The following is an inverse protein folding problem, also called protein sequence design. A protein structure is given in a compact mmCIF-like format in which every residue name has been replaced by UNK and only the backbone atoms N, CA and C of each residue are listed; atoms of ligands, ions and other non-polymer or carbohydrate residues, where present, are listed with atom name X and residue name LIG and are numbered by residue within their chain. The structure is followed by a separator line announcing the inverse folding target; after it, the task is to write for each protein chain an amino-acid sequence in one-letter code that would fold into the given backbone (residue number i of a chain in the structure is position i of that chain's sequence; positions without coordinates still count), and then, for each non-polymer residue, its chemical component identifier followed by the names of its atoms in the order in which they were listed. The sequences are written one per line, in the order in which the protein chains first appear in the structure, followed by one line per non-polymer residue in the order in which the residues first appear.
data_IF_031394355879
#
_entry.id   IF_031394355879
#
_cell.length_a   1.000
_cell.length_b   1.000
_cell.length_c   1.000
_cell.angle_alpha   90.00
_cell.angle_beta   90.00
_cell.angle_gamma   90.00
#
_symmetry.space_group_name_H-M   'P 1'
#
loop_
_entity.id
_entity.type
_entity.pdbx_description
1 polymer ?
#
# COMPACT_ATOMS: atom_id res chain seq x y z
N UNK A 1 -3.47 21.14 -5.14
CA UNK A 1 -4.05 19.81 -4.51
C UNK A 1 -3.77 18.51 -4.47
N UNK A 2 -3.28 17.85 -3.29
CA UNK A 2 -2.74 17.15 -3.37
C UNK A 2 -2.58 15.47 -2.67
N UNK A 3 -2.61 14.44 -3.23
CA UNK A 3 -2.59 13.33 -1.96
C UNK A 3 -1.20 12.82 -1.45
N UNK A 4 -1.53 12.26 -0.49
CA UNK A 4 -0.33 11.19 0.09
C UNK A 4 -0.16 9.73 -0.62
N UNK A 5 0.32 8.81 -1.40
CA UNK A 5 1.13 7.51 -1.02
C UNK A 5 1.65 7.26 -0.52
N UNK A 6 1.18 6.19 0.55
CA UNK A 6 2.45 5.42 1.38
C UNK A 6 2.59 4.42 1.03
N UNK A 7 3.73 3.76 0.88
CA UNK A 7 4.05 2.10 0.55
C UNK A 7 5.48 1.71 1.34
N UNK A 8 5.61 0.48 1.40
CA UNK A 8 6.66 -0.04 1.84
C UNK A 8 7.56 -1.21 1.04
N UNK A 9 8.69 -1.14 1.24
CA UNK A 9 9.46 -2.10 0.29
C UNK A 9 10.56 -2.69 1.23
N UNK A 10 10.51 -4.57 1.01
CA UNK A 10 11.60 -4.72 1.72
C UNK A 10 13.14 -4.29 1.08
N UNK A 11 14.11 -4.13 1.23
CA UNK A 11 15.44 -4.10 1.24
C UNK A 11 16.13 -5.23 1.68
N UNK A 12 17.59 -5.28 1.35
CA UNK A 12 18.11 -6.00 2.05
C UNK A 12 19.19 -5.74 2.60
N UNK A 13 19.47 -6.64 3.81
CA UNK A 13 19.85 -6.30 4.85
C UNK A 13 21.53 -6.11 4.49
N UNK A 14 22.39 -4.98 4.30
CA UNK A 14 23.58 -4.78 4.60
C UNK A 14 24.08 -3.64 5.45
N UNK A 15 25.23 -3.79 5.64
CA UNK A 15 25.72 -2.66 6.57
C UNK A 15 27.26 -2.08 5.63
N UNK A 16 27.42 -1.21 5.18
CA UNK A 16 28.42 -0.33 4.31
C UNK A 16 28.95 0.95 4.53
N UNK A 17 30.12 0.91 4.64
CA UNK A 17 30.68 1.95 5.04
C UNK A 17 31.22 3.13 3.47
N UNK A 18 30.19 4.22 3.64
CA UNK A 18 30.62 4.91 2.98
C UNK A 18 31.99 6.26 2.55
N UNK A 19 32.68 5.77 3.25
CA UNK A 19 33.98 6.57 3.15
C UNK A 19 33.87 7.77 4.13
N UNK A 20 32.42 8.48 4.67
CA UNK A 20 32.12 9.16 6.02
C UNK A 20 31.11 8.60 7.20
N UNK A 21 30.02 7.78 6.56
CA UNK A 21 29.78 6.98 8.06
C UNK A 21 29.36 5.48 7.54
N UNK A 22 28.71 4.58 8.24
CA UNK A 22 28.30 3.57 8.62
C UNK A 22 26.95 3.42 8.00
N UNK A 23 26.27 2.76 6.94
CA UNK A 23 24.68 2.99 6.40
C UNK A 23 24.59 1.93 6.76
N UNK A 24 22.92 1.70 6.31
CA UNK A 24 21.89 0.36 6.95
C UNK A 24 21.41 -0.44 8.02
N UNK A 25 21.14 0.89 9.29
CA UNK A 25 20.47 0.96 10.09
C UNK A 25 19.63 1.83 10.18
N UNK A 26 18.37 1.63 10.82
CA UNK A 26 17.10 1.90 11.05
C UNK A 26 17.54 3.68 11.46
N UNK A 27 16.61 4.26 10.56
CA UNK A 27 16.92 5.87 10.86
C UNK A 27 15.49 6.39 10.78
N UNK A 28 14.87 6.86 11.69
CA UNK A 28 13.62 7.99 11.52
C UNK A 28 13.88 9.63 11.47
N UNK A 29 15.30 9.71 10.90
CA UNK A 29 15.48 11.22 10.47
C UNK A 29 15.21 12.50 11.79
N UNK A 30 15.37 11.67 12.91
CA UNK A 30 16.09 12.58 14.16
C UNK A 30 17.42 12.57 14.48
N UNK A 31 17.74 14.07 14.32
CA UNK A 31 19.31 14.18 14.71
C UNK A 31 19.45 13.57 16.22
N UNK A 32 19.92 12.58 16.06
CA UNK A 32 20.25 12.19 17.58
C UNK A 32 21.62 13.01 17.61
N UNK A 33 21.98 13.46 18.83
CA UNK A 33 22.99 13.49 19.31
C UNK A 33 23.84 12.44 19.09
N UNK A 34 25.32 12.29 18.38
CA UNK A 34 26.11 12.53 18.06
C UNK A 34 26.44 10.91 19.25
N UNK A 35 26.48 9.64 18.80
CA UNK A 35 26.92 7.78 19.10
C UNK A 35 25.63 7.18 19.52
N UNK A 36 24.18 7.62 19.46
CA UNK A 36 22.60 6.67 19.32
C UNK A 36 22.43 6.30 17.91
N UNK A 37 22.89 5.92 17.21
CA UNK A 37 22.49 5.31 16.04
C UNK A 37 21.75 3.86 16.38
N UNK A 38 20.68 3.63 15.38
CA UNK A 38 20.00 2.16 16.30
C UNK A 38 21.17 1.54 15.46
N UNK A 39 21.24 0.30 16.59
CA UNK A 39 21.74 -0.73 16.41
C UNK A 39 21.49 -2.00 15.46
N UNK A 40 19.99 -1.79 15.26
CA UNK A 40 19.40 -2.42 14.48
C UNK A 40 19.62 -2.54 12.98
N UNK A 41 19.86 -3.65 12.34
CA UNK A 41 19.96 -3.18 10.65
C UNK A 41 18.32 -3.12 9.89
N UNK A 42 18.47 -2.05 9.30
CA UNK A 42 16.92 -2.02 8.26
C UNK A 42 16.58 -3.29 7.00
N UNK A 43 15.41 -3.47 6.78
CA UNK A 43 15.13 -4.40 6.27
C UNK A 43 13.89 -3.95 5.49
N UNK A 44 13.50 -2.95 6.11
CA UNK A 44 12.09 -2.53 5.03
C UNK A 44 12.73 -1.11 4.70
N UNK A 45 11.72 -0.15 3.73
CA UNK A 45 11.72 1.21 3.53
C UNK A 45 10.27 1.43 4.19
N UNK A 46 10.07 2.74 4.73
CA UNK A 46 8.64 3.17 4.08
C UNK A 46 8.88 4.45 3.83
N UNK A 47 8.17 5.00 2.31
CA UNK A 47 8.10 5.85 1.54
C UNK A 47 6.90 7.07 1.57
N UNK A 48 6.89 8.13 1.33
CA UNK A 48 5.78 9.04 1.47
C UNK A 48 6.22 9.71 0.08
N UNK A 49 4.96 9.55 -0.56
CA UNK A 49 5.19 10.07 -2.22
C UNK A 49 3.94 11.36 -2.43
N UNK A 50 4.01 12.45 -2.69
CA UNK A 50 3.12 13.48 -2.97
C UNK A 50 2.75 13.08 -4.61
N UNK A 51 1.30 13.14 -4.51
CA UNK A 51 0.99 13.10 -6.34
C UNK A 51 0.07 14.38 -5.79
N UNK A 52 0.02 15.17 -7.30
CA UNK A 52 -1.12 16.41 -7.55
C UNK A 52 -2.12 15.70 -8.26
N UNK A 53 -3.23 16.54 -7.53
CA UNK A 53 -4.60 15.59 -7.98
C UNK A 53 -4.97 16.43 -8.98
N UNK A 54 -4.90 18.09 -9.51
CA UNK A 54 -4.92 18.81 -10.47
C UNK A 54 -3.93 19.12 -11.54
N UNK A 55 -3.10 18.19 -11.25
CA UNK A 55 -1.82 18.69 -12.52
C UNK A 55 -0.81 17.43 -12.34
N UNK A 56 0.25 17.37 -13.23
CA UNK A 56 0.98 15.68 -13.93
C UNK A 56 2.43 15.96 -13.16
N UNK A 57 2.22 15.68 -11.66
CA UNK A 57 3.26 15.45 -10.84
C UNK A 57 3.69 14.71 -9.73
N UNK A 58 4.55 14.06 -9.34
CA UNK A 58 4.84 13.21 -7.82
C UNK A 58 6.11 13.72 -8.07
N UNK A 59 6.60 13.80 -6.54
CA UNK A 59 7.30 13.83 -5.65
C UNK A 59 7.43 13.02 -4.51
N UNK A 60 8.59 12.44 -4.19
CA UNK A 60 9.39 11.56 -2.85
C UNK A 60 9.34 12.96 -2.02
N UNK A 61 8.89 12.84 -1.08
CA UNK A 61 8.86 14.01 0.26
C UNK A 61 9.69 13.50 1.72
N UNK A 62 9.44 12.45 1.51
CA UNK A 62 10.42 11.62 2.96
C UNK A 62 10.30 10.17 3.06
N UNK A 63 11.34 8.98 3.11
CA UNK A 63 11.66 8.41 3.48
C UNK A 63 12.22 7.49 4.65
N UNK A 64 11.69 6.45 5.51
CA UNK A 64 12.66 6.39 6.83
C UNK A 64 12.83 4.62 6.58
N UNK A 65 14.07 4.04 7.18
CA UNK A 65 14.36 2.72 7.08
C UNK A 65 14.29 2.25 8.39
N UNK A 66 13.58 0.91 8.10
CA UNK A 66 12.65 0.58 9.67
C UNK A 66 12.96 -1.06 9.57
N UNK A 67 12.90 -1.33 10.27
CA UNK A 67 12.84 -3.04 10.49
C UNK A 67 11.14 -3.42 11.33
N UNK A 68 10.15 -3.15 10.52
CA UNK A 68 8.55 -2.75 10.97
C UNK A 68 8.21 -2.03 11.66
N UNK A 69 7.22 -1.45 12.02
CA UNK A 69 6.40 -0.56 12.36
C UNK A 69 5.26 -1.10 13.21
N UNK A 70 4.72 -0.48 14.33
CA UNK A 70 3.81 -0.51 14.30
C UNK A 70 2.71 0.15 13.94
N UNK A 71 1.08 -0.21 14.24
CA UNK A 71 0.25 1.02 14.08
C UNK A 71 0.30 2.45 14.35
N UNK A 72 0.84 2.61 15.90
CA UNK A 72 0.50 4.20 16.23
C UNK A 72 2.17 5.37 16.03
N UNK A 73 3.15 4.13 15.68
CA UNK A 73 4.47 4.73 14.37
C UNK A 73 4.34 5.24 13.88
N UNK A 74 3.84 4.11 12.66
CA UNK A 74 3.09 4.76 11.55
C UNK A 74 1.91 5.76 11.49
N UNK A 75 1.05 5.55 11.82
CA UNK A 75 0.58 7.06 12.48
C UNK A 75 0.94 8.32 12.73
N UNK A 76 2.16 8.27 13.48
CA UNK A 76 2.73 9.25 13.62
C UNK A 76 3.66 9.72 12.79
N UNK A 77 4.27 8.85 11.53
CA UNK A 77 5.00 9.48 10.65
C UNK A 77 4.29 9.75 9.55
N UNK A 78 3.08 9.69 9.29
CA UNK A 78 1.94 10.03 8.78
C UNK A 78 1.26 11.57 9.44
N UNK A 79 1.13 11.89 10.12
CA UNK A 79 1.17 13.41 10.65
C UNK A 79 2.28 14.31 10.90
N UNK A 80 3.48 13.41 10.99
CA UNK A 80 4.75 14.30 11.20
C UNK A 80 4.77 14.97 9.32
N UNK A 81 4.53 14.04 8.22
CA UNK A 81 4.56 14.36 7.42
C UNK A 81 3.51 15.59 6.80
N UNK A 82 2.42 15.15 7.47
CA UNK A 82 1.28 15.94 7.08
C UNK A 82 1.58 17.69 7.62
N UNK A 83 2.47 17.79 9.15
CA UNK A 83 2.59 18.76 9.22
C UNK A 83 3.44 19.46 8.56
N UNK A 84 4.68 18.89 8.40
CA UNK A 84 5.80 19.48 7.68
C UNK A 84 5.14 19.99 5.94
N UNK A 85 4.40 19.23 5.30
CA UNK A 85 3.57 19.90 4.10
C UNK A 85 2.47 21.06 4.66
N UNK A 86 2.25 20.86 5.65
CA UNK A 86 1.31 22.32 5.52
C UNK A 86 1.88 23.35 5.75
N UNK A 87 3.09 23.61 6.21
CA UNK A 87 4.07 25.02 5.84
C UNK A 87 4.47 25.30 4.50
N UNK A 88 4.65 24.62 3.67
CA UNK A 88 4.70 24.36 2.12
C UNK A 88 3.62 25.08 1.66
N UNK A 89 2.28 25.52 1.99
CA UNK A 89 1.14 25.72 1.28
C UNK A 89 0.16 24.70 0.48
N UNK A 90 1.30 23.09 0.62
CA UNK A 90 0.49 22.11 -0.09
C UNK A 90 -0.84 21.76 0.39
N UNK A 91 -1.78 21.72 0.06
CA UNK A 91 -3.45 20.96 0.38
C UNK A 91 -3.00 19.85 0.17
N UNK A 92 -3.32 18.46 0.96
CA UNK A 92 -3.71 17.54 1.20
C UNK A 92 -5.08 17.36 1.72
N UNK A 93 -5.63 16.52 0.78
CA UNK A 93 -6.86 15.69 1.00
C UNK A 93 -6.88 14.34 0.93
N UNK A 94 -6.16 13.58 0.56
CA UNK A 94 -6.02 12.07 0.20
C UNK A 94 -5.47 11.23 0.96
N UNK A 95 -5.16 10.08 1.51
CA UNK A 95 -4.16 9.43 1.68
C UNK A 95 -4.71 7.61 0.88
N UNK A 96 -3.21 7.16 0.65
CA UNK A 96 -3.69 5.90 -0.42
C UNK A 96 -2.38 4.79 0.12
N UNK A 97 -2.86 4.08 0.39
CA UNK A 97 -2.32 3.00 0.97
C UNK A 97 -2.73 1.47 0.55
N UNK A 98 -1.83 0.43 0.91
CA UNK A 98 -2.50 -1.15 0.33
C UNK A 98 -2.97 -1.85 1.44
N UNK A 99 -3.87 -2.85 1.31
CA UNK A 99 -4.77 -3.18 2.24
C UNK A 99 -3.94 -3.91 3.12
N UNK A 100 -2.75 -3.84 3.67
CA UNK A 100 -2.09 -4.73 5.02
C UNK A 100 -3.16 -4.55 5.81
N UNK A 101 -3.13 -5.20 6.88
CA UNK A 101 -3.48 -5.61 8.07
C UNK A 101 -2.81 -3.78 9.02
N UNK A 102 -1.18 -4.02 8.80
CA UNK A 102 -0.97 -2.86 9.17
C UNK A 102 -1.18 -1.72 9.16
N UNK A 103 -1.60 -1.43 7.98
CA UNK A 103 -2.12 -0.10 7.65
C UNK A 103 -3.65 0.42 7.49
N UNK A 104 -4.58 -0.73 7.73
CA UNK A 104 -5.56 -0.47 8.28
C UNK A 104 -5.78 -0.40 9.99
N UNK A 105 -4.28 -0.84 10.66
CA UNK A 105 -4.69 -0.54 11.59
C UNK A 105 -4.33 1.06 12.06
N UNK A 106 -3.32 1.25 11.34
CA UNK A 106 -2.70 2.76 10.94
C UNK A 106 -3.96 3.65 10.72
N UNK A 107 -4.30 3.36 9.90
CA UNK A 107 -5.81 4.09 9.77
C UNK A 107 -6.82 4.11 11.01
N UNK A 108 -7.14 3.41 11.58
CA UNK A 108 -7.93 3.36 13.06
C UNK A 108 -7.23 4.22 13.93
N UNK A 109 -5.94 4.56 14.04
CA UNK A 109 -4.90 5.24 15.13
C UNK A 109 -5.06 6.74 14.61
N UNK A 110 -5.42 6.78 13.16
CA UNK A 110 -5.44 8.15 12.46
C UNK A 110 -6.93 8.29 13.09
N UNK A 111 -7.83 7.83 13.21
CA UNK A 111 -8.95 8.05 13.52
C UNK A 111 -10.41 7.51 12.45
N UNK A 112 -9.80 7.07 11.52
CA UNK A 112 -10.23 6.51 10.45
C UNK A 112 -11.03 4.84 10.68
N UNK A 113 -12.13 4.98 10.30
CA UNK A 113 -12.88 3.30 10.19
C UNK A 113 -13.42 2.82 8.85
N UNK A 114 -12.53 1.70 8.43
CA UNK A 114 -12.52 1.37 6.84
C UNK A 114 -13.27 0.08 7.36
N UNK A 115 -14.04 -0.15 6.30
CA UNK A 115 -15.08 0.76 5.28
C UNK A 115 -15.90 2.03 5.57
N UNK A 116 -16.54 1.99 6.97
CA UNK A 116 -17.96 2.87 7.33
C UNK A 116 -17.42 3.89 7.47
N UNK A 117 -16.36 4.54 8.04
CA UNK A 117 -16.11 6.47 7.94
C UNK A 117 -14.70 6.65 7.46
N UNK A 118 -14.04 6.15 6.40
CA UNK A 118 -12.73 6.65 5.71
C UNK A 118 -11.80 7.41 5.56
N UNK A 119 -12.39 8.06 6.66
CA UNK A 119 -11.47 9.67 6.51
C UNK A 119 -11.32 10.35 8.12
N UNK A 120 -10.30 11.16 8.24
CA UNK A 120 -9.36 11.35 9.65
C UNK A 120 -9.27 13.14 9.36
N UNK A 121 -9.25 13.84 10.24
CA UNK A 121 -8.71 15.41 10.46
C UNK A 121 -7.18 15.22 10.13
N UNK A 122 -6.97 16.55 9.49
CA UNK A 122 -5.31 16.93 9.69
C UNK A 122 -4.99 17.59 10.26
N UNK A 123 -4.12 16.99 11.16
CA UNK A 123 -3.47 17.48 12.63
C UNK A 123 -3.63 19.29 12.40
N UNK A 124 -3.06 19.76 11.96
CA UNK A 124 -2.97 21.19 11.88
C UNK A 124 -4.09 21.94 11.51
N UNK A 125 -4.93 21.90 10.34
CA UNK A 125 -5.65 22.30 9.88
C UNK A 125 -7.47 21.96 9.98
N UNK A 126 -7.24 20.46 10.71
CA UNK A 126 -8.69 20.08 10.80
C UNK A 126 -9.59 20.11 9.83
N UNK A 127 -9.12 19.61 8.66
CA UNK A 127 -10.01 19.46 7.63
C UNK A 127 -9.99 18.27 7.27
N UNK A 128 -10.89 17.26 6.60
CA UNK A 128 -11.05 15.86 6.33
C UNK A 128 -9.73 15.48 4.92
N UNK A 129 -8.98 14.48 5.34
CA UNK A 129 -8.56 13.36 4.64
C UNK A 129 -9.03 12.59 4.49
N UNK A 130 -9.41 11.95 3.26
CA UNK A 130 -9.97 10.95 2.67
C UNK A 130 -8.56 9.42 1.90
N UNK A 131 -9.63 8.59 3.36
CA UNK A 131 -8.34 7.29 3.15
C UNK A 131 -8.35 6.33 1.54
N UNK A 132 -8.01 6.20 0.82
CA UNK A 132 -8.19 5.11 -0.41
C UNK A 132 -7.37 3.94 0.03
N UNK A 133 -7.94 2.68 -0.35
CA UNK A 133 -7.70 1.50 -0.46
C UNK A 133 -6.37 1.81 -2.25
N UNK A 134 -5.42 1.05 -2.64
CA UNK A 134 -4.49 0.72 -3.10
C UNK A 134 -5.63 -0.35 -4.41
N UNK A 135 -6.62 0.72 -5.57
CA UNK A 135 -7.04 -0.54 -6.20
C UNK A 135 -6.72 -1.63 -6.84
N UNK A 136 -5.76 -1.09 -7.30
CA UNK A 136 -4.05 -2.77 -8.00
C UNK A 136 -4.76 -3.51 -7.06
N UNK A 137 -4.38 -3.30 -5.69
CA UNK A 137 -3.97 -4.24 -4.74
C UNK A 137 -5.31 -4.93 -4.52
N UNK A 138 -6.05 -3.90 -4.26
CA UNK A 138 -7.80 -4.87 -4.17
C UNK A 138 -7.91 -5.61 -5.01
N UNK A 139 -8.04 -5.04 -5.97
CA UNK A 139 -8.64 -6.20 -7.27
C UNK A 139 -7.45 -7.43 -7.04
N UNK A 140 -6.46 -7.64 -6.51
CA UNK A 140 -5.45 -8.77 -6.71
C UNK A 140 -5.90 -10.03 -5.32
N UNK A 141 -6.22 -9.28 -4.18
CA UNK A 141 -6.51 -9.40 -3.21
C UNK A 141 -8.53 -10.15 -3.28
N UNK A 142 -9.18 -9.36 -4.18
CA UNK A 142 -10.38 -10.32 -4.39
C UNK A 142 -10.03 -11.90 -5.26
N UNK A 143 -9.19 -11.28 -5.96
CA UNK A 143 -9.25 -12.53 -7.39
C UNK A 143 -8.39 -13.53 -6.29
N UNK A 144 -7.25 -13.29 -5.11
CA UNK A 144 -6.54 -14.33 -5.03
C UNK A 144 -7.08 -14.87 -3.90
N UNK A 145 -8.34 -14.57 -3.28
CA UNK A 145 -9.69 -15.07 -2.02
C UNK A 145 -10.04 -16.19 -3.10
N UNK A 146 -10.98 -15.85 -3.93
CA UNK A 146 -11.90 -16.30 -4.93
C UNK A 146 -11.33 -17.65 -5.15
N UNK A 147 -9.81 -17.26 -5.79
CA UNK A 147 -8.58 -18.34 -6.52
C UNK A 147 -8.42 -19.32 -4.69
N UNK A 148 -8.34 -19.18 -4.12
CA UNK A 148 -7.79 -19.62 -2.54
C UNK A 148 -9.03 -20.69 -2.01
N UNK A 149 -10.04 -19.37 -2.21
CA UNK A 149 -11.30 -19.83 -1.06
C UNK A 149 -11.97 -20.71 -1.96
N UNK A 150 -12.20 -21.04 -3.27
CA UNK A 150 -12.96 -21.31 -4.51
C UNK A 150 -13.87 -20.99 -4.55
N UNK A 151 -14.60 -20.31 -4.18
CA UNK A 151 -16.03 -19.71 -3.90
C UNK A 151 -15.78 -18.63 -3.12
N UNK A 152 -16.99 -17.54 -3.78
CA UNK A 152 -17.53 -16.50 -2.60
C UNK A 152 -18.99 -16.09 -2.77
N UNK A 153 -19.50 -15.00 -2.13
CA UNK A 153 -20.88 -14.74 -2.18
C UNK A 153 -21.16 -13.24 -2.73
N UNK A 154 -21.82 -13.18 -3.72
CA UNK A 154 -22.00 -11.33 -3.75
C UNK A 154 -23.44 -11.06 -2.81
N UNK A 155 -23.68 -9.57 -2.82
CA UNK A 155 -25.09 -9.16 -1.97
C UNK A 155 -26.41 -10.08 -1.76
N UNK A 156 -26.65 -11.05 -2.62
CA UNK A 156 -27.84 -11.61 -2.61
C UNK A 156 -27.57 -12.97 -2.38
N UNK A 157 -26.34 -13.10 -1.63
CA UNK A 157 -25.79 -14.53 -1.37
C UNK A 157 -25.77 -15.49 -2.39
N UNK A 158 -25.90 -15.26 -3.50
CA UNK A 158 -25.30 -15.78 -5.14
C UNK A 158 -24.03 -16.40 -5.09
N UNK A 159 -23.96 -17.95 -5.38
CA UNK A 159 -22.70 -18.41 -5.36
C UNK A 159 -21.84 -17.99 -6.17
N UNK A 160 -20.37 -17.16 -6.29
CA UNK A 160 -19.84 -16.97 -7.00
C UNK A 160 -18.31 -18.00 -6.73
N UNK A 161 -18.35 -19.14 -8.22
CA UNK A 161 -17.39 -20.43 -7.92
C UNK A 161 -16.13 -19.78 -9.03
N UNK A 162 -15.18 -20.56 -8.56
CA UNK A 162 -13.92 -20.39 -9.64
C UNK A 162 -13.87 -21.48 -10.33
N UNK A 163 -14.85 -22.35 -10.56
CA UNK A 163 -14.87 -23.44 -11.08
C UNK A 163 -15.25 -22.70 -12.62
N UNK A 164 -16.36 -21.74 -12.80
CA UNK A 164 -16.43 -21.62 -13.97
C UNK A 164 -15.59 -20.84 -14.79
N UNK A 165 -14.48 -20.16 -14.46
CA UNK A 165 -13.12 -19.75 -14.84
C UNK A 165 -12.78 -20.71 -15.57
N UNK A 166 -12.31 -21.62 -14.80
CA UNK A 166 -11.88 -22.96 -15.21
C UNK A 166 -12.70 -23.64 -16.79
N UNK A 167 -13.77 -24.01 -16.28
CA UNK A 167 -14.32 -24.09 -17.47
C UNK A 167 -14.55 -23.74 -18.77
N UNK A 168 -14.32 -22.61 -18.15
CA UNK A 168 -14.59 -21.31 -19.57
C UNK A 168 -13.30 -21.48 -20.09
N UNK A 169 -11.93 -21.62 -19.60
CA UNK A 169 -10.39 -21.30 -20.17
C UNK A 169 -10.96 -22.80 -21.24
N UNK A 170 -10.83 -24.19 -20.48
CA UNK A 170 -11.46 -25.46 -21.16
C UNK A 170 -11.76 -25.09 -22.31
N UNK A 171 -13.39 -24.50 -22.38
CA UNK A 171 -13.82 -24.64 -23.87
C UNK A 171 -13.52 -23.71 -24.86
N UNK A 172 -12.85 -22.27 -24.18
CA UNK A 172 -11.92 -21.97 -25.32
C UNK A 172 -10.67 -22.60 -26.09
N UNK A 173 -10.06 -23.50 -24.98
CA UNK A 173 -9.03 -24.52 -25.70
C UNK A 173 -9.39 -25.55 -26.35
N UNK A 174 -10.37 -25.79 -26.13
CA UNK A 174 -11.03 -27.10 -26.72
C UNK A 174 -11.69 -26.57 -28.08
N UNK A 175 -12.43 -25.70 -28.21
CA UNK A 175 -12.79 -24.89 -29.11
C UNK A 175 -12.25 -23.87 -30.26
N UNK A 176 -11.13 -23.80 -29.89
CA UNK A 176 -9.89 -22.82 -29.91
C UNK A 176 -10.59 -22.00 -30.43
N UNK A 177 -11.51 -20.94 -30.06
CA UNK A 177 -11.75 -19.95 -30.14
C UNK A 177 -12.21 -19.01 -29.13
N UNK A 178 -11.79 -18.11 -29.29
CA UNK A 178 -11.35 -16.83 -27.90
C UNK A 178 -12.48 -15.86 -27.87
N UNK A 179 -14.05 -15.69 -27.59
CA UNK A 179 -15.15 -14.68 -27.77
C UNK A 179 -15.16 -13.73 -27.24
N UNK A 180 -14.23 -13.10 -26.63
CA UNK A 180 -14.07 -11.78 -26.34
C UNK A 180 -13.11 -11.33 -24.59
N UNK A 181 -13.19 -12.63 -23.80
CA UNK A 181 -12.39 -12.97 -22.68
C UNK A 181 -10.48 -13.20 -22.75
N UNK A 182 -9.82 -12.10 -22.09
CA UNK A 182 -8.61 -12.04 -22.55
C UNK A 182 -7.68 -12.91 -21.57
N UNK A 183 -8.54 -13.93 -20.90
CA UNK A 183 -8.57 -15.10 -19.66
C UNK A 183 -7.73 -16.35 -20.38
N UNK A 184 -7.02 -16.72 -19.46
CA UNK A 184 -6.14 -17.78 -20.28
C UNK A 184 -5.80 -18.98 -19.55
N UNK A 185 -5.72 -19.96 -18.92
CA UNK A 185 -4.57 -21.12 -18.73
C UNK A 185 -3.75 -20.21 -17.46
N UNK A 186 -2.61 -19.26 -17.86
CA UNK A 186 -1.63 -18.46 -16.68
C UNK A 186 -2.49 -18.10 -15.61
N UNK A 187 -4.13 -17.45 -16.42
CA UNK A 187 -4.79 -16.67 -15.17
C UNK A 187 -5.45 -17.72 -13.89
N UNK A 188 -5.72 -18.54 -14.10
CA UNK A 188 -6.55 -19.88 -13.18
C UNK A 188 -4.88 -20.29 -12.68
N UNK A 189 -4.43 -20.40 -13.30
CA UNK A 189 -3.37 -20.69 -12.54
C UNK A 189 -2.32 -19.49 -12.10
N UNK A 190 -2.47 -18.95 -11.18
CA UNK A 190 -2.75 -17.42 -11.12
C UNK A 190 -1.30 -17.47 -9.61
N UNK A 191 -0.99 -18.77 -8.91
CA UNK A 191 0.02 -18.78 -7.70
C UNK A 191 1.62 -18.39 -8.33
N UNK A 192 1.54 -18.87 -9.35
CA UNK A 192 3.21 -18.12 -10.07
C UNK A 192 2.81 -16.67 -10.29
N UNK A 193 1.98 -16.31 -10.38
CA UNK A 193 1.85 -14.49 -10.69
C UNK A 193 1.19 -13.81 -10.18
N UNK A 194 0.55 -14.14 -8.99
CA UNK A 194 -0.05 -13.47 -7.27
C UNK A 194 0.09 -12.40 -7.19
N UNK A 195 1.43 -11.39 -7.90
CA UNK A 195 1.44 -9.92 -7.67
C UNK A 195 1.03 -9.48 -8.91
N UNK A 196 0.67 -9.77 -10.32
CA UNK A 196 0.74 -9.50 -11.25
C UNK A 196 -0.68 -9.02 -11.67
N UNK A 197 -1.48 -8.16 -11.54
CA UNK A 197 -2.54 -6.60 -11.82
C UNK A 197 -3.22 -6.84 -13.20
N UNK A 198 -2.26 -7.16 -14.26
CA UNK A 198 -3.03 -7.58 -15.52
C UNK A 198 -3.38 -8.83 -16.59
#
# INVERSE_FOLDING_TARGET
VCGIIVDEMSIRDDLHFNGKRLQGYINFGLKTTENAGSVFVAKEVIVFLIVALNSHWKIPVGYFLIDGLNAHERAKLVNTCLEMLSDTGAIIKTLTFDGAAPNIAMAKQLGADIPNNPTFNHPITNEPIHIFLDAAHMLKLVRNTLGDLKYIYDQNNDKIEWSYFYKLVELQENEGLHLATKIRRRHINFFKEKMKVR
#
